data_IF_831646680228
#
_entry.id   IF_831646680228
#
_cell.length_a   1.000
_cell.length_b   1.000
_cell.length_c   1.000
_cell.angle_alpha   90.00
_cell.angle_beta   90.00
_cell.angle_gamma   90.00
#
_symmetry.space_group_name_H-M   'P 1'
#
loop_
_entity.id
_entity.type
_entity.pdbx_description
1 polymer ?
#
# COMPACT_ATOMS: atom_id res chain seq x y z
N UNK A 1 30.04 -13.18 -8.19
CA UNK A 1 28.48 -12.34 -8.24
C UNK A 1 28.25 -11.44 -7.09
N UNK A 2 28.04 -10.36 -7.19
CA UNK A 2 27.23 -9.08 -5.99
C UNK A 2 26.21 -9.69 -5.40
N UNK A 3 26.46 -9.68 -4.15
CA UNK A 3 25.04 -9.66 -3.23
C UNK A 3 24.25 -8.97 -3.40
N UNK A 4 22.68 -8.84 -3.58
CA UNK A 4 21.93 -8.03 -3.82
C UNK A 4 21.12 -7.49 -2.78
N UNK A 5 22.12 -5.84 -2.36
CA UNK A 5 22.10 -5.03 -1.25
C UNK A 5 21.01 -4.43 -0.38
N UNK A 6 19.70 -4.55 -1.47
CA UNK A 6 18.55 -3.93 -1.04
C UNK A 6 17.42 -4.52 -0.20
N UNK A 7 16.61 -4.45 0.82
CA UNK A 7 16.23 -5.57 1.65
C UNK A 7 14.54 -4.84 1.45
N UNK A 8 14.50 -3.69 0.54
CA UNK A 8 12.92 -3.74 0.33
C UNK A 8 12.62 -2.91 -1.30
N UNK A 9 11.86 -3.08 -1.53
CA UNK A 9 11.15 -2.54 -3.26
C UNK A 9 11.78 -1.30 -3.38
N UNK A 10 11.30 -0.28 -2.19
CA UNK A 10 11.04 1.09 -2.31
C UNK A 10 12.56 1.69 -2.01
N UNK A 11 13.29 1.46 -1.89
CA UNK A 11 14.79 1.30 -1.29
C UNK A 11 15.77 0.79 -2.88
N UNK A 12 15.17 -0.07 -3.29
CA UNK A 12 15.69 -0.47 -4.70
C UNK A 12 15.53 0.56 -6.04
N UNK A 13 14.18 0.71 -6.11
CA UNK A 13 13.73 1.47 -6.83
C UNK A 13 14.26 3.18 -6.96
N UNK A 14 14.41 3.72 -5.94
CA UNK A 14 15.33 5.04 -5.04
C UNK A 14 16.80 4.80 -5.72
N UNK A 15 17.27 3.84 -5.48
CA UNK A 15 18.82 3.75 -6.05
C UNK A 15 18.33 3.78 -7.62
N UNK A 16 18.80 4.29 -8.70
CA UNK A 16 18.73 4.53 -10.16
C UNK A 16 19.87 3.80 -10.36
N UNK A 17 20.94 3.17 -9.79
CA UNK A 17 22.03 1.81 -9.92
C UNK A 17 21.64 0.79 -9.48
N UNK A 18 20.81 0.79 -8.57
CA UNK A 18 20.13 -0.88 -8.25
C UNK A 18 20.24 -1.84 -9.71
N UNK A 19 20.44 -3.17 -9.44
CA UNK A 19 19.89 -3.71 -10.46
C UNK A 19 18.61 -3.85 -11.14
N UNK A 20 17.60 -4.04 -10.51
CA UNK A 20 16.56 -3.89 -10.15
C UNK A 20 16.20 -2.63 -11.17
N UNK A 21 16.02 -1.56 -10.41
CA UNK A 21 15.95 -0.08 -11.24
C UNK A 21 16.82 0.33 -12.52
N UNK A 22 17.56 -0.57 -12.89
CA UNK A 22 18.22 -0.34 -14.08
C UNK A 22 17.76 -0.83 -15.25
N UNK A 23 17.79 -2.62 -14.72
CA UNK A 23 16.63 -3.63 -15.62
C UNK A 23 15.60 -2.54 -16.24
N UNK A 24 14.79 -2.32 -14.69
CA UNK A 24 13.56 -1.68 -15.19
C UNK A 24 13.47 -0.77 -15.99
N UNK A 25 14.54 0.66 -16.05
CA UNK A 25 14.86 1.76 -16.89
C UNK A 25 15.16 1.39 -18.28
N UNK A 26 15.50 0.26 -18.08
CA UNK A 26 16.32 -0.10 -19.68
C UNK A 26 15.42 -1.07 -20.40
N UNK A 27 14.23 -1.50 -19.39
CA UNK A 27 13.56 -2.78 -20.57
C UNK A 27 12.14 -2.02 -20.99
N UNK A 28 11.90 -1.27 -19.43
CA UNK A 28 10.62 -0.58 -19.82
C UNK A 28 10.28 1.05 -19.57
N UNK A 29 11.27 1.44 -20.78
CA UNK A 29 11.52 3.24 -20.86
C UNK A 29 10.41 4.18 -21.06
N UNK A 30 9.08 3.49 -21.59
CA UNK A 30 8.33 4.25 -22.30
C UNK A 30 7.31 4.49 -21.08
N UNK A 31 7.62 5.09 -20.35
CA UNK A 31 6.38 5.55 -18.84
C UNK A 31 6.28 6.70 -19.03
N UNK A 32 6.63 7.52 -19.90
CA UNK A 32 5.47 9.03 -20.36
C UNK A 32 4.26 8.95 -20.83
N UNK A 33 4.25 7.67 -21.73
CA UNK A 33 3.19 7.66 -22.12
C UNK A 33 1.97 6.83 -21.40
N UNK A 34 2.08 5.77 -20.32
CA UNK A 34 1.39 5.70 -19.38
C UNK A 34 0.53 6.90 -18.17
N UNK A 35 2.00 7.64 -17.99
CA UNK A 35 1.99 8.81 -16.91
C UNK A 35 0.99 9.64 -18.12
N UNK A 36 1.10 10.67 -18.91
CA UNK A 36 0.01 11.02 -19.70
C UNK A 36 -1.08 10.88 -20.13
N UNK A 37 -1.50 9.13 -19.78
CA UNK A 37 -2.94 8.46 -19.94
C UNK A 37 -3.28 8.61 -18.65
N UNK A 38 -2.92 8.71 -17.38
CA UNK A 38 -2.93 8.81 -16.46
C UNK A 38 -3.63 9.92 -16.10
N UNK A 39 -3.26 11.05 -16.44
CA UNK A 39 -3.33 12.90 -16.44
C UNK A 39 -4.47 12.78 -16.87
N UNK A 40 -4.98 12.31 -18.36
CA UNK A 40 -6.11 12.81 -18.96
C UNK A 40 -8.10 12.71 -18.76
N UNK A 41 -7.61 12.27 -17.32
CA UNK A 41 -9.27 12.45 -16.26
C UNK A 41 -9.34 13.61 -15.13
N UNK A 42 -7.87 13.90 -15.50
CA UNK A 42 -7.70 15.11 -14.61
C UNK A 42 -9.23 15.64 -13.56
N UNK A 43 -8.22 14.33 -12.41
CA UNK A 43 -9.79 14.03 -10.91
C UNK A 43 -9.17 15.73 -10.23
N UNK A 44 -10.56 16.00 -9.26
CA UNK A 44 -10.65 17.33 -8.61
C UNK A 44 -10.27 16.51 -7.26
N UNK A 45 -9.88 17.30 -6.15
CA UNK A 45 -9.62 16.93 -4.76
C UNK A 45 -10.71 16.82 -4.35
N UNK A 46 -11.11 15.44 -3.37
CA UNK A 46 -12.18 15.41 -3.31
C UNK A 46 -12.46 15.35 -1.42
N UNK A 47 -10.55 15.26 -0.34
CA UNK A 47 -10.50 15.25 0.45
C UNK A 47 -9.36 15.90 0.75
N UNK A 48 -9.37 17.07 1.51
CA UNK A 48 -8.20 18.19 1.88
C UNK A 48 -7.23 17.14 2.96
N UNK A 49 -6.42 17.93 3.11
CA UNK A 49 -5.58 17.24 3.81
C UNK A 49 -5.47 17.83 5.63
N UNK A 50 -4.53 17.82 6.57
CA UNK A 50 -4.50 17.91 7.65
C UNK A 50 -3.53 17.93 8.36
N UNK A 51 -3.29 18.03 10.00
CA UNK A 51 -1.86 17.87 10.58
C UNK A 51 -1.95 16.89 11.10
N UNK A 52 -2.29 15.78 10.83
CA UNK A 52 -2.02 14.08 10.85
C UNK A 52 -0.75 13.90 9.99
N UNK A 53 -0.06 12.80 10.31
CA UNK A 53 1.05 12.60 9.58
C UNK A 53 0.50 11.65 8.38
N UNK A 54 0.76 11.96 7.08
CA UNK A 54 0.42 11.30 5.67
C UNK A 54 0.88 9.94 5.73
N UNK A 55 1.95 9.37 6.33
CA UNK A 55 2.51 8.38 6.11
C UNK A 55 1.44 7.45 7.38
N UNK A 56 0.93 7.64 8.24
CA UNK A 56 0.29 6.71 9.30
C UNK A 56 -1.17 7.27 8.60
N UNK A 57 -1.33 8.22 8.06
CA UNK A 57 -2.64 7.80 7.74
C UNK A 57 -2.79 7.46 6.00
N UNK A 58 -1.79 7.48 5.25
CA UNK A 58 -1.70 6.29 4.48
C UNK A 58 -1.82 4.91 4.98
N UNK A 59 -0.99 4.30 5.91
CA UNK A 59 -1.10 3.05 6.55
C UNK A 59 -2.66 2.74 7.32
N UNK A 60 -3.05 3.82 7.89
CA UNK A 60 -4.37 3.51 8.42
C UNK A 60 -5.54 3.65 7.61
N UNK A 61 -5.53 4.52 6.13
CA UNK A 61 -6.37 4.32 5.20
C UNK A 61 -6.60 2.53 4.65
N UNK A 62 -5.24 2.09 4.70
CA UNK A 62 -4.98 0.45 3.93
C UNK A 62 -5.45 -0.06 4.57
N UNK A 63 -5.17 -0.36 5.91
CA UNK A 63 -5.68 -0.96 7.16
C UNK A 63 -7.48 -0.96 7.19
N UNK A 64 -7.91 0.01 7.40
CA UNK A 64 -9.19 0.19 7.23
C UNK A 64 -10.04 -0.33 5.71
N UNK A 65 -9.24 -0.38 4.82
CA UNK A 65 -9.75 -1.19 3.08
C UNK A 65 -9.41 -2.36 3.45
N UNK A 66 -8.93 -3.16 4.16
CA UNK A 66 -8.41 -4.42 4.67
C UNK A 66 -9.47 -4.71 5.29
N UNK A 67 -10.27 -3.96 6.62
CA UNK A 67 -11.35 -4.46 6.96
C UNK A 67 -12.31 -4.66 6.15
N UNK A 68 -12.78 -3.40 5.62
CA UNK A 68 -13.91 -2.57 4.41
C UNK A 68 -14.09 -4.45 3.35
N UNK A 69 -12.99 -5.12 3.21
CA UNK A 69 -13.01 -5.80 1.92
C UNK A 69 -13.08 -7.28 3.00
N UNK A 70 -12.48 -6.99 4.20
CA UNK A 70 -12.45 -8.75 4.80
C UNK A 70 -12.57 -8.12 5.99
N UNK A 71 -14.24 -8.42 6.68
CA UNK A 71 -14.41 -7.90 7.98
C UNK A 71 -14.05 -8.62 8.96
N UNK A 72 -13.31 -10.13 8.43
CA UNK A 72 -12.52 -11.30 9.54
C UNK A 72 -10.74 -10.97 9.02
N UNK A 73 -10.43 -9.55 8.68
CA UNK A 73 -9.08 -9.40 8.38
C UNK A 73 -8.28 -9.63 9.88
N UNK A 74 -6.98 -10.21 9.65
CA UNK A 74 -5.92 -10.31 10.94
C UNK A 74 -5.11 -9.82 11.46
N UNK A 75 -4.39 -8.72 10.55
CA UNK A 75 -3.54 -7.67 10.62
C UNK A 75 -2.36 -7.97 11.15
N UNK A 76 -1.87 -9.12 10.84
CA UNK A 76 -0.90 -9.48 11.64
C UNK A 76 0.76 -9.03 11.44
N UNK A 77 1.02 -8.30 10.00
CA UNK A 77 1.81 -7.77 10.22
C UNK A 77 2.17 -6.52 11.36
N UNK A 78 1.27 -6.01 12.18
CA UNK A 78 1.19 -4.86 13.13
C UNK A 78 1.93 -5.95 14.07
N UNK A 79 1.71 -7.12 14.30
CA UNK A 79 2.44 -8.13 15.32
C UNK A 79 4.10 -8.01 15.29
N UNK A 80 4.21 -7.80 14.16
CA UNK A 80 5.94 -8.43 13.66
C UNK A 80 6.58 -8.26 14.35
N UNK A 81 6.59 -6.61 14.99
CA UNK A 81 7.44 -5.94 15.76
C UNK A 81 7.84 -6.76 17.21
N UNK A 82 6.50 -7.39 17.86
CA UNK A 82 5.91 -7.50 18.97
C UNK A 82 6.09 -8.59 19.58
N UNK A 83 6.75 -9.46 18.61
CA UNK A 83 6.32 -11.21 18.67
C UNK A 83 7.05 -11.30 19.97
N UNK A 84 8.16 -11.03 20.50
CA UNK A 84 8.97 -11.31 21.60
C UNK A 84 8.14 -10.41 23.30
N UNK A 85 6.63 -10.23 22.90
CA UNK A 85 6.26 -9.32 24.05
C UNK A 85 4.91 -9.88 24.27
N UNK A 86 4.62 -11.28 24.93
CA UNK A 86 3.12 -11.53 24.65
C UNK A 86 2.33 -11.40 25.03
N UNK A 87 2.53 -10.31 25.91
CA UNK A 87 1.19 -9.48 26.78
C UNK A 87 0.53 -8.23 25.42
N UNK A 88 2.06 -7.12 24.69
CA UNK A 88 1.94 -6.75 23.65
C UNK A 88 1.35 -7.25 22.56
N UNK A 89 1.08 -8.22 22.42
CA UNK A 89 0.89 -9.55 21.09
C UNK A 89 -0.97 -9.43 21.65
N UNK A 90 -0.85 -10.10 22.62
CA UNK A 90 -2.19 -10.31 23.36
C UNK A 90 -3.44 -8.98 23.22
N UNK A 91 -2.68 -7.86 23.21
CA UNK A 91 -3.49 -6.46 23.27
C UNK A 91 -3.51 -6.30 21.96
N UNK A 92 -2.88 -6.40 21.12
CA UNK A 92 -2.91 -5.90 19.38
C UNK A 92 -3.99 -6.93 18.85
N UNK A 93 -3.43 -8.28 19.04
CA UNK A 93 -5.03 -9.14 18.92
C UNK A 93 -6.30 -9.03 19.10
N UNK A 94 -6.37 -8.46 20.52
CA UNK A 94 -7.53 -7.79 21.25
C UNK A 94 -8.19 -6.65 20.45
N UNK A 95 -7.20 -5.78 20.20
CA UNK A 95 -7.48 -4.67 18.97
C UNK A 95 -8.28 -5.17 17.77
N UNK A 96 -7.41 -5.79 17.14
CA UNK A 96 -7.98 -6.77 15.73
C UNK A 96 -9.23 -7.52 16.15
N UNK A 97 -9.91 -8.05 16.87
CA UNK A 97 -10.85 -8.28 17.44
C UNK A 97 -11.71 -7.20 17.50
N UNK A 98 -11.25 -6.12 17.96
CA UNK A 98 -12.64 -4.99 18.31
C UNK A 98 -12.74 -4.31 16.91
N UNK A 99 -11.72 -3.84 16.19
CA UNK A 99 -11.85 -4.12 14.75
C UNK A 99 -13.36 -4.48 13.88
N UNK A 100 -12.96 -5.83 14.13
CA UNK A 100 -13.53 -7.02 13.60
C UNK A 100 -15.26 -7.10 14.35
N UNK A 101 -15.31 -6.97 15.24
CA UNK A 101 -16.83 -6.57 15.37
C UNK A 101 -17.24 -5.31 15.55
N UNK A 102 -16.73 -4.51 15.60
CA UNK A 102 -16.67 -2.91 15.24
C UNK A 102 -17.58 -3.14 13.76
N UNK A 103 -16.70 -3.81 12.87
CA UNK A 103 -17.06 -3.83 11.28
C UNK A 103 -18.04 -4.08 11.26
N UNK A 104 -18.53 -5.58 12.19
CA UNK A 104 -19.65 -6.28 11.85
C UNK A 104 -21.07 -5.56 12.87
N UNK A 105 -21.06 -4.61 13.47
CA UNK A 105 -22.31 -3.69 13.74
C UNK A 105 -22.27 -2.36 13.87
N UNK A 106 -21.44 -1.83 12.20
CA UNK A 106 -21.34 -0.84 11.27
C UNK A 106 -20.63 0.21 12.52
N UNK A 107 -19.97 0.43 13.74
CA UNK A 107 -18.89 1.12 14.49
C UNK A 107 -18.00 1.66 13.31
N UNK A 108 -17.86 2.10 12.36
CA UNK A 108 -16.82 2.79 12.00
C UNK A 108 -15.77 3.67 12.46
N UNK A 109 -16.35 4.30 13.58
CA UNK A 109 -15.09 4.95 14.51
C UNK A 109 -13.90 4.10 15.00
N UNK A 110 -14.52 2.68 15.72
CA UNK A 110 -13.50 2.05 16.51
C UNK A 110 -12.80 1.11 15.40
N UNK A 111 -12.91 1.00 14.60
CA UNK A 111 -12.32 0.78 13.03
C UNK A 111 -11.31 1.93 12.41
N UNK A 112 -11.76 3.12 12.63
CA UNK A 112 -10.83 3.69 12.49
C UNK A 112 -9.66 3.79 13.32
N UNK A 113 -9.78 3.83 14.54
CA UNK A 113 -9.01 4.39 15.19
C UNK A 113 -8.14 2.63 15.78
N UNK A 114 -8.41 1.67 15.19
CA UNK A 114 -7.95 0.34 14.91
C UNK A 114 -6.98 0.64 14.24
N UNK A 115 -7.44 0.88 12.85
CA UNK A 115 -6.89 0.72 11.59
C UNK A 115 -5.80 2.05 11.88
N UNK A 116 -5.83 2.89 12.55
CA UNK A 116 -4.27 4.02 12.90
C UNK A 116 -3.70 3.42 13.96
N UNK A 117 -3.84 2.45 14.45
CA UNK A 117 -3.12 2.03 16.15
C UNK A 117 -2.15 0.84 15.18
N UNK A 118 -2.87 -0.19 14.42
CA UNK A 118 -2.19 -1.10 13.60
C UNK A 118 -0.97 -0.54 12.36
N UNK A 119 -1.58 0.85 11.62
CA UNK A 119 -0.49 1.44 10.80
C UNK A 119 0.52 1.38 11.82
N UNK A 120 0.26 2.06 13.28
CA UNK A 120 1.35 2.65 13.73
C UNK A 120 2.33 1.38 14.65
N UNK A 121 1.91 0.60 14.61
CA UNK A 121 2.59 -1.17 15.14
C UNK A 121 3.12 -1.43 13.64
N UNK A 122 2.61 -1.24 12.96
CA UNK A 122 3.59 -1.34 11.29
C UNK A 122 4.78 -0.58 11.11
N UNK A 123 4.55 0.56 11.29
CA UNK A 123 5.85 1.42 11.30
C UNK A 123 6.81 1.13 12.14
N UNK A 124 6.80 0.63 13.10
CA UNK A 124 8.07 0.11 14.47
C UNK A 124 8.08 -1.20 13.65
N UNK A 125 8.03 -1.95 13.08
CA UNK A 125 8.50 -3.12 12.39
C UNK A 125 9.12 -2.85 11.03
N UNK A 126 8.51 -1.50 10.52
CA UNK A 126 9.23 -1.07 8.96
C UNK A 126 10.70 -0.50 9.28
N UNK A 127 10.60 0.61 10.72
CA UNK A 127 11.89 1.36 10.58
C UNK A 127 12.04 1.71 12.22
N UNK A 128 11.52 0.72 13.17
CA UNK A 128 11.51 1.04 14.33
C UNK A 128 10.83 2.24 15.19
N UNK A 129 10.66 2.15 16.40
CA UNK A 129 10.10 3.02 17.27
C UNK A 129 10.97 4.08 17.05
N UNK A 130 10.05 5.41 16.28
CA UNK A 130 10.84 6.60 16.41
C UNK A 130 10.57 7.75 17.34
N UNK A 131 11.40 8.48 17.83
CA UNK A 131 11.13 9.76 18.66
C UNK A 131 9.79 10.81 17.81
N UNK A 132 8.45 10.97 18.75
CA UNK A 132 7.77 11.95 18.15
C UNK A 132 6.84 11.29 17.43
N UNK A 133 6.56 9.46 17.07
CA UNK A 133 5.22 8.76 17.27
C UNK A 133 4.64 8.61 18.42
N UNK A 134 2.95 8.92 17.50
CA UNK A 134 2.01 8.73 19.03
C UNK A 134 2.22 7.59 20.13
N UNK A 135 2.95 6.43 19.59
CA UNK A 135 3.30 4.97 20.50
C UNK A 135 4.90 4.96 20.93
N UNK A 136 4.99 6.19 20.95
CA UNK A 136 6.42 6.71 21.78
C UNK A 136 5.41 6.54 23.24
N UNK A 137 4.83 7.79 23.39
CA UNK A 137 4.04 8.03 24.48
C UNK A 137 3.38 6.47 25.31
N UNK A 138 3.41 5.39 24.63
CA UNK A 138 2.96 4.24 24.97
C UNK A 138 4.47 2.95 24.90
N UNK A 139 5.57 3.51 25.48
CA UNK A 139 6.96 3.04 25.63
C UNK A 139 6.88 1.62 26.06
N UNK A 140 6.47 1.75 27.20
CA UNK A 140 6.38 0.68 28.23
C UNK A 140 4.86 -0.13 27.64
N UNK A 141 5.74 -1.58 27.87
CA UNK A 141 4.69 -2.80 27.41
C UNK A 141 3.80 -2.94 28.17
N UNK A 142 3.28 -2.30 29.49
CA UNK A 142 2.22 -1.78 30.47
C UNK A 142 1.32 -1.20 30.21
N UNK A 143 1.52 -0.21 29.30
CA UNK A 143 1.15 0.85 28.42
C UNK A 143 0.34 0.86 27.56
N UNK A 144 0.94 -0.27 26.64
CA UNK A 144 0.25 -0.74 25.73
C UNK A 144 -0.91 -1.57 24.89
N UNK A 145 -2.04 -0.99 25.87
CA UNK A 145 -3.24 -1.71 26.24
C UNK A 145 -4.12 -1.36 24.88
N UNK A 146 -5.32 -2.43 24.55
CA UNK A 146 -5.74 -2.12 23.37
C UNK A 146 -6.60 -0.87 23.13
N UNK A 147 -7.23 -0.44 24.51
CA UNK A 147 -7.56 0.79 24.87
C UNK A 147 -6.95 1.70 24.44
N UNK A 148 -5.38 2.26 25.20
CA UNK A 148 -4.81 2.91 24.87
C UNK A 148 -4.61 3.40 23.39
N UNK A 149 -4.30 1.73 22.94
CA UNK A 149 -4.08 2.14 21.12
C UNK A 149 -4.97 2.29 20.26
N UNK A 150 -6.24 2.04 20.99
CA UNK A 150 -7.68 3.19 20.07
C UNK A 150 -7.42 4.48 20.68
N UNK A 151 -7.09 4.98 21.58
CA UNK A 151 -6.99 6.19 22.43
C UNK A 151 -5.58 6.96 20.96
N UNK A 152 -5.21 6.39 20.34
CA UNK A 152 -4.08 7.14 19.77
C UNK A 152 -4.20 7.85 18.32
N UNK A 153 -5.47 7.99 18.02
CA UNK A 153 -6.04 8.68 17.23
C UNK A 153 -6.25 9.65 17.13
N UNK A 154 -6.09 11.14 16.90
CA UNK A 154 -6.43 12.49 16.93
C UNK A 154 -7.66 12.57 15.99
N UNK A 155 -8.46 13.44 16.22
CA UNK A 155 -9.55 13.81 15.91
C UNK A 155 -9.25 14.44 14.27
N UNK A 156 -7.74 15.32 13.82
CA UNK A 156 -7.79 15.25 12.24
C UNK A 156 -7.85 14.11 11.34
N UNK A 157 -7.18 13.45 12.25
CA UNK A 157 -6.92 11.89 11.92
C UNK A 157 -8.44 10.86 11.60
N UNK A 158 -9.01 11.24 12.21
CA UNK A 158 -10.45 10.70 12.42
C UNK A 158 -10.83 10.77 11.33
N UNK A 159 -11.09 12.22 10.95
CA UNK A 159 -11.87 13.00 10.11
C UNK A 159 -11.36 12.05 8.96
N UNK A 160 -10.04 12.17 8.39
CA UNK A 160 -9.30 12.12 7.61
C UNK A 160 -10.16 10.93 6.69
N UNK A 161 -9.30 9.96 7.65
CA UNK A 161 -9.70 8.45 7.70
C UNK A 161 -11.54 8.18 6.85
N UNK A 162 -12.27 8.90 8.09
CA UNK A 162 -13.38 8.71 8.01
C UNK A 162 -13.82 9.56 6.00
N UNK A 163 -13.55 10.73 5.67
CA UNK A 163 -13.64 11.21 4.81
C UNK A 163 -13.10 10.00 3.29
N UNK A 164 -11.96 9.69 3.54
CA UNK A 164 -11.06 9.04 2.50
C UNK A 164 -12.20 7.64 2.36
N UNK A 165 -12.29 6.86 3.20
CA UNK A 165 -12.73 5.74 3.17
C UNK A 165 -14.50 5.95 2.77
N UNK A 166 -15.23 6.97 3.19
CA UNK A 166 -16.67 6.96 2.08
C UNK A 166 -15.93 7.42 1.00
N UNK A 167 -15.27 8.06 -0.02
CA UNK A 167 -14.87 8.29 -1.18
C UNK A 167 -14.76 7.14 -1.91
N UNK A 168 -13.51 5.95 -0.72
CA UNK A 168 -13.60 4.72 -1.72
C UNK A 168 -14.80 3.32 -1.30
N UNK A 169 -15.53 4.17 -0.89
CA UNK A 169 -17.01 3.10 -0.47
C UNK A 169 -17.32 3.39 -1.77
N UNK A 170 -17.65 4.40 -2.66
CA UNK A 170 -18.32 5.20 -3.93
C UNK A 170 -17.83 4.05 -5.01
N UNK A 171 -16.31 4.92 -5.11
CA UNK A 171 -15.39 5.09 -6.24
C UNK A 171 -14.28 3.69 -6.45
N UNK A 172 -14.13 3.01 -5.38
CA UNK A 172 -13.77 1.77 -5.29
C UNK A 172 -14.29 0.69 -5.13
N UNK A 173 -14.83 0.36 -4.00
CA UNK A 173 -15.61 -0.57 -3.49
C UNK A 173 -16.05 -1.35 -4.65
N UNK A 174 -17.22 -1.00 -5.38
CA UNK A 174 -18.31 -1.08 -6.29
C UNK A 174 -17.32 -2.00 -7.60
N UNK A 175 -15.61 -1.73 -7.59
CA UNK A 175 -15.12 -1.99 -8.98
C UNK A 175 -14.30 -3.11 -8.79
N UNK A 176 -14.61 -3.70 -7.53
CA UNK A 176 -13.83 -4.76 -6.63
C UNK A 176 -14.71 -6.14 -6.68
N UNK A 177 -13.79 -7.22 -7.24
CA UNK A 177 -14.55 -8.30 -6.81
C UNK A 177 -13.73 -9.20 -6.37
N UNK A 178 -14.20 -10.25 -5.63
CA UNK A 178 -13.38 -11.30 -5.16
C UNK A 178 -12.97 -12.51 -5.53
N UNK A 179 -12.07 -13.17 -5.26
CA UNK A 179 -11.28 -13.27 -4.37
C UNK A 179 -10.50 -12.16 -3.79
N UNK A 180 -10.10 -12.21 -2.52
CA UNK A 180 -9.56 -10.70 -2.21
C UNK A 180 -8.08 -11.83 -1.72
N UNK A 181 -7.11 -11.04 -1.81
CA UNK A 181 -5.53 -11.18 -0.97
C UNK A 181 -5.09 -9.67 -0.65
N UNK A 182 -4.71 -9.88 1.14
CA UNK A 182 -5.00 -8.91 1.61
C UNK A 182 -3.16 -8.66 1.85
N UNK A 183 -2.71 -7.74 1.34
CA UNK A 183 -1.06 -7.92 1.69
C UNK A 183 -0.76 -9.10 1.27
N UNK A 184 -0.67 -9.67 0.01
CA UNK A 184 0.41 -10.27 -0.56
C UNK A 184 1.49 -10.46 -0.67
N UNK A 185 2.53 -11.86 -0.33
CA UNK A 185 3.93 -11.83 -0.12
C UNK A 185 3.73 -12.64 -1.42
N UNK A 186 5.15 -12.00 -2.77
CA UNK A 186 5.39 -12.55 -3.79
C UNK A 186 6.55 -13.67 -3.57
N UNK A 187 6.85 -14.71 -4.65
CA UNK A 187 8.50 -15.05 -4.93
C UNK A 187 9.79 -14.40 -4.30
N UNK A 188 9.22 -12.94 -5.30
CA UNK A 188 10.38 -12.06 -5.29
C UNK A 188 10.71 -11.71 -3.67
N UNK A 189 9.80 -11.32 -3.14
CA UNK A 189 9.40 -11.06 -1.54
C UNK A 189 10.67 -11.51 -0.69
N UNK A 190 11.01 -12.91 -1.39
CA UNK A 190 11.76 -13.40 -0.62
C UNK A 190 13.35 -12.75 -0.23
N UNK A 191 13.32 -12.02 -1.82
CA UNK A 191 14.66 -11.48 -2.15
C UNK A 191 15.04 -10.37 -1.95
N UNK A 192 13.88 -9.40 -1.60
CA UNK A 192 13.82 -8.39 -1.61
C UNK A 192 12.06 -8.10 -1.23
N UNK A 193 11.84 -7.14 -0.33
CA UNK A 193 10.82 -7.01 0.84
C UNK A 193 10.17 -6.21 -0.30
N UNK A 194 8.35 -6.91 -0.52
CA UNK A 194 8.13 -6.30 -1.20
C UNK A 194 6.23 -6.33 -0.72
N UNK A 195 5.27 -5.45 -0.49
CA UNK A 195 4.04 -5.54 0.23
C UNK A 195 3.07 -4.94 -1.22
N UNK A 196 2.06 -5.25 -1.81
CA UNK A 196 1.05 -4.67 -2.54
C UNK A 196 0.19 -4.92 -1.35
N UNK A 197 -1.36 -3.66 -1.29
CA UNK A 197 -2.06 -3.66 -0.64
C UNK A 197 -2.84 -4.60 -1.02
N UNK A 198 -3.75 -5.01 -2.00
CA UNK A 198 -5.05 -6.02 -2.27
C UNK A 198 -4.78 -6.25 -3.80
N UNK A 199 -5.13 -7.87 -3.68
CA UNK A 199 -5.66 -8.21 -4.98
C UNK A 199 -6.44 -8.12 -5.27
N UNK A 200 -7.72 -8.11 -5.57
CA UNK A 200 -8.90 -8.56 -5.98
C UNK A 200 -9.17 -9.26 -7.31
N UNK A 201 -9.59 -10.75 -6.95
CA UNK A 201 -9.24 -11.46 -8.59
C UNK A 201 -8.09 -11.61 -9.17
N UNK A 202 -7.93 -10.72 -10.53
CA UNK A 202 -6.95 -10.73 -10.62
C UNK A 202 -6.26 -9.64 -10.70
N UNK A 203 -6.89 -8.54 -9.92
CA UNK A 203 -6.45 -7.28 -10.37
C UNK A 203 -5.38 -6.75 -9.09
N UNK A 204 -4.20 -6.18 -9.20
CA UNK A 204 -3.51 -6.00 -8.29
C UNK A 204 -3.40 -4.38 -8.32
N UNK A 205 -3.81 -3.88 -7.08
CA UNK A 205 -3.84 -2.68 -6.58
C UNK A 205 -3.44 -2.35 -5.94
N UNK A 206 -2.23 -0.72 -5.38
CA UNK A 206 -1.95 -0.13 -4.52
C UNK A 206 -2.63 1.03 -4.65
N UNK A 207 -2.86 1.61 -2.88
CA UNK A 207 -3.41 2.80 -2.61
C UNK A 207 -2.76 3.95 -2.19
N UNK A 208 -2.60 5.14 -2.97
CA UNK A 208 -2.21 6.65 -2.45
C UNK A 208 -3.07 7.04 -1.55
N UNK A 209 -3.05 7.44 -0.65
CA UNK A 209 -3.07 9.02 0.12
C UNK A 209 -2.53 10.22 -0.55
N UNK A 210 -1.90 10.74 -1.45
CA UNK A 210 -0.86 11.58 -1.22
C UNK A 210 -1.84 12.54 -1.89
N UNK A 211 -2.01 14.04 -1.33
CA UNK A 211 -2.70 15.43 -1.43
C UNK A 211 -2.44 15.77 -3.41
N UNK A 212 -1.24 15.37 -3.96
CA UNK A 212 -0.84 15.58 -5.16
C UNK A 212 -0.20 17.12 -5.27
N UNK A 213 0.76 17.51 -6.15
CA UNK A 213 1.01 18.90 -6.78
C UNK A 213 0.42 19.57 -6.28
N UNK A 214 1.15 21.00 -5.79
CA UNK A 214 0.35 22.38 -6.29
C UNK A 214 0.23 22.75 -7.70
N UNK A 215 -1.17 23.24 -8.01
CA UNK A 215 -1.63 23.55 -9.47
C UNK A 215 -2.18 24.56 -9.84
N UNK A 216 -2.23 25.89 -10.64
CA UNK A 216 -2.85 26.56 -11.13
C UNK A 216 -3.89 26.53 -11.68
N UNK A 217 -5.31 25.81 -10.69
CA UNK A 217 -6.65 25.31 -11.60
C UNK A 217 -7.37 25.33 -10.55
N UNK A 218 -8.55 25.34 -10.71
CA UNK A 218 -9.71 25.10 -10.04
C UNK A 218 -9.14 23.96 -9.38
N UNK A 219 -9.17 23.94 -7.73
CA UNK A 219 -9.54 22.24 -7.02
C UNK A 219 -7.85 22.38 -6.34
N UNK A 220 -6.95 23.26 -7.24
CA UNK A 220 -5.65 23.47 -6.59
C UNK A 220 -4.36 22.76 -6.53
N UNK A 221 -4.71 21.32 -6.78
CA UNK A 221 -4.14 19.97 -6.88
C UNK A 221 -4.23 19.10 -7.63
N UNK A 222 -2.98 18.64 -8.19
CA UNK A 222 -3.01 17.46 -8.91
C UNK A 222 -2.59 16.33 -8.95
N UNK A 223 -3.58 15.06 -9.03
CA UNK A 223 -3.64 13.59 -9.08
C UNK A 223 -2.12 13.70 -9.63
N UNK A 224 -1.38 12.92 -9.60
CA UNK A 224 -0.13 12.37 -10.51
C UNK A 224 0.34 11.44 -10.18
N UNK A 225 0.91 10.20 -11.87
CA UNK A 225 1.82 8.91 -11.54
C UNK A 225 3.08 9.23 -11.31
N UNK A 226 3.27 9.13 -10.09
CA UNK A 226 4.92 9.21 -10.43
C UNK A 226 6.04 7.83 -10.93
N UNK A 227 7.15 8.08 -11.77
CA UNK A 227 7.50 7.32 -12.25
C UNK A 227 7.88 6.10 -11.15
N UNK A 228 8.34 6.13 -10.34
CA UNK A 228 8.42 4.90 -8.82
C UNK A 228 7.70 4.46 -8.66
N UNK A 229 6.22 5.31 -8.49
CA UNK A 229 5.27 4.62 -7.92
C UNK A 229 4.60 3.37 -9.64
N UNK A 230 4.42 3.86 -9.99
CA UNK A 230 4.48 3.26 -11.89
C UNK A 230 5.38 1.54 -11.46
N UNK A 231 6.67 1.93 -11.68
CA UNK A 231 7.97 1.01 -11.06
C UNK A 231 7.32 -0.10 -10.04
N UNK A 232 7.20 0.78 -9.05
CA UNK A 232 6.59 -0.29 -8.13
C UNK A 232 5.41 -0.84 -8.89
N UNK A 233 4.68 -0.38 -8.74
CA UNK A 233 3.28 -1.64 -8.95
C UNK A 233 3.13 -2.73 -10.26
N UNK A 234 4.48 -2.16 -11.09
CA UNK A 234 4.64 -3.09 -12.55
C UNK A 234 5.67 -4.47 -11.42
N UNK A 235 6.71 -3.90 -10.42
CA UNK A 235 7.78 -4.97 -9.72
C UNK A 235 6.78 -5.82 -9.17
N UNK A 236 5.81 -5.58 -8.38
CA UNK A 236 4.93 -6.13 -7.26
C UNK A 236 4.25 -7.21 -8.47
N UNK A 237 3.61 -6.93 -9.52
CA UNK A 237 3.07 -8.51 -10.84
C UNK A 237 4.54 -9.06 -11.39
N UNK A 238 5.30 -8.43 -11.17
CA UNK A 238 6.82 -9.19 -11.97
C UNK A 238 7.42 -9.83 -10.79
N UNK A 239 7.09 -10.02 -9.70
CA UNK A 239 7.52 -10.65 -8.45
C UNK A 239 6.57 -12.02 -7.92
N UNK A 240 5.67 -11.48 -8.61
CA UNK A 240 4.73 -12.93 -8.71
C UNK A 240 5.23 -13.96 -9.86
N UNK A 241 6.68 -14.82 -9.68
CA UNK A 241 7.57 -14.87 -10.71
C UNK A 241 6.34 -16.65 -10.88
N UNK A 242 6.04 -17.11 -10.26
CA UNK A 242 5.60 -18.62 -10.33
C UNK A 242 3.94 -18.46 -10.56
N UNK A 243 3.59 -16.99 -10.80
CA UNK A 243 1.80 -16.59 -11.38
C UNK A 243 1.27 -17.39 -10.38
N UNK A 244 1.31 -17.61 -9.28
CA UNK A 244 0.54 -17.97 -8.42
C UNK A 244 -0.91 -16.93 -7.90
N UNK A 245 -0.66 -16.02 -8.13
CA UNK A 245 -1.89 -15.06 -8.27
C UNK A 245 -2.62 -14.54 -9.28
N UNK A 246 -1.83 -15.38 -10.35
CA UNK A 246 -3.05 -14.50 -11.64
C UNK A 246 -2.70 -13.65 -12.26
N UNK A 247 -1.82 -13.07 -11.65
CA UNK A 247 -2.03 -11.24 -12.07
C UNK A 247 -2.18 -11.17 -13.32
N UNK A 248 -3.48 -10.96 -13.55
CA UNK A 248 -3.93 -10.17 -15.35
C UNK A 248 -4.01 -8.74 -15.43
N UNK A 249 -3.95 -7.75 -14.49
CA UNK A 249 -4.63 -6.12 -14.44
C UNK A 249 -3.57 -5.52 -13.27
N UNK A 250 -3.04 -4.59 -13.29
CA UNK A 250 -2.51 -3.59 -12.26
C UNK A 250 -3.16 -2.50 -12.01
N UNK A 251 -3.84 -1.79 -11.06
CA UNK A 251 -3.83 -0.58 -10.71
C UNK A 251 -3.21 0.49 -9.47
N UNK A 252 -4.00 1.54 -9.60
CA UNK A 252 -3.67 2.47 -8.32
C UNK A 252 -5.00 3.43 -8.29
N UNK A 253 -5.27 3.03 -6.79
CA UNK A 253 -6.20 3.80 -6.64
C UNK A 253 -5.62 5.53 -5.93
N UNK A 254 -6.17 6.56 -6.47
CA UNK A 254 -5.86 7.74 -5.54
C UNK A 254 -6.96 8.08 -4.54
N UNK A 255 -6.99 7.83 -3.64
CA UNK A 255 -7.98 7.83 -2.48
C UNK A 255 -8.54 9.28 -2.14
N UNK A 256 -7.52 10.05 -2.23
CA UNK A 256 -7.93 12.02 -2.20
C UNK A 256 -8.72 12.32 -3.21
N UNK A 257 -8.67 12.07 -4.15
CA UNK A 257 -9.20 12.22 -5.73
C UNK A 257 -10.35 11.18 -5.79
N UNK A 258 -10.52 10.09 -5.41
CA UNK A 258 -11.84 9.18 -5.55
C UNK A 258 -11.18 8.51 -7.33
N UNK A 259 -9.97 8.17 -7.49
CA UNK A 259 -9.50 8.25 -8.70
C UNK A 259 -9.05 6.46 -8.84
N UNK A 260 -9.54 5.73 -9.67
CA UNK A 260 -9.00 4.31 -9.72
C UNK A 260 -8.86 4.42 -11.29
N UNK A 261 -7.54 3.94 -11.72
CA UNK A 261 -7.27 3.60 -13.00
C UNK A 261 -6.39 2.18 -12.49
N UNK A 262 -6.68 1.58 -13.56
CA UNK A 262 -6.14 0.31 -14.17
C UNK A 262 -6.03 -0.32 -15.29
N UNK A 263 -4.93 -0.98 -15.36
CA UNK A 263 -4.20 -1.49 -16.76
C UNK A 263 -4.56 -3.00 -16.82
N UNK A 264 -4.75 -3.54 -18.00
CA UNK A 264 -4.17 -4.61 -18.76
C UNK A 264 -2.22 -5.18 -18.46
N UNK A 265 -2.11 -5.91 -17.56
CA UNK A 265 -0.32 -6.24 -17.06
C UNK A 265 0.18 -6.19 -18.68
N UNK A 266 -0.19 -7.11 -19.32
CA UNK A 266 0.52 -7.83 -20.84
C UNK A 266 0.70 -5.92 -21.47
N UNK A 267 -0.61 -5.38 -22.04
CA UNK A 267 -0.72 -3.91 -22.65
C UNK A 267 0.36 -3.15 -21.95
N UNK A 268 0.10 -3.03 -20.46
CA UNK A 268 1.07 -2.24 -20.05
C UNK A 268 2.73 -2.43 -20.37
N UNK A 269 2.98 -2.99 -19.92
CA UNK A 269 4.26 -4.20 -20.22
C UNK A 269 4.50 -3.67 -21.84
N UNK A 270 4.03 -4.04 -22.14
CA UNK A 270 4.22 -4.15 -23.92
C UNK A 270 4.30 -2.05 -24.57
N UNK A 271 3.28 -1.38 -23.64
CA UNK A 271 3.36 0.04 -23.74
C UNK A 271 5.09 0.67 -23.36
N UNK A 272 5.35 0.00 -21.85
CA UNK A 272 6.30 0.53 -21.55
C UNK A 272 7.93 0.00 -22.17
N UNK A 273 7.77 -1.06 -22.73
CA UNK A 273 8.61 -1.52 -23.51
C UNK A 273 8.84 -0.82 -24.68
N UNK A 274 7.89 -0.48 -25.15
CA UNK A 274 7.89 0.09 -26.37
C UNK A 274 7.73 -1.31 -27.81
N UNK A 275 7.25 -2.41 -27.43
CA UNK A 275 7.63 -3.48 -28.40
C UNK A 275 6.86 -4.98 -27.55
N UNK A 276 6.25 -5.58 -28.00
CA UNK A 276 5.59 -6.75 -27.34
C UNK A 276 6.82 -7.54 -26.58
N UNK A 277 6.65 -7.62 -25.53
CA UNK A 277 7.51 -8.86 -24.58
C UNK A 277 6.43 -9.35 -23.87
N UNK A 278 7.34 -10.82 -23.26
CA UNK A 278 6.68 -11.77 -22.86
C UNK A 278 6.94 -11.41 -21.40
N UNK A 279 5.79 -11.46 -20.42
CA UNK A 279 5.77 -11.34 -19.22
C UNK A 279 6.53 -12.12 -18.32
N UNK A 280 6.19 -13.69 -18.53
CA UNK A 280 6.99 -14.57 -18.05
C UNK A 280 8.82 -14.41 -18.14
N UNK A 281 8.74 -14.26 -19.06
CA UNK A 281 10.52 -13.63 -19.35
C UNK A 281 10.91 -12.94 -18.79
N UNK A 282 10.28 -11.65 -18.12
CA UNK A 282 10.48 -10.21 -17.62
C UNK A 282 10.35 -10.80 -15.80
N UNK A 283 9.33 -11.78 -15.74
CA UNK A 283 9.42 -12.25 -14.18
C UNK A 283 10.90 -13.16 -13.81
N UNK A 284 11.44 -13.57 -14.74
CA UNK A 284 12.68 -14.46 -14.71
C UNK A 284 13.58 -13.74 -14.20
N UNK A 285 13.94 -12.30 -15.40
CA UNK A 285 14.88 -11.62 -15.30
C UNK A 285 14.58 -10.67 -13.98
N UNK A 286 14.03 -10.52 -13.50
CA UNK A 286 13.81 -9.50 -12.28
C UNK A 286 14.46 -10.53 -11.26
N UNK A 287 13.58 -11.67 -11.47
CA UNK A 287 14.08 -12.72 -10.45
C UNK A 287 15.77 -13.04 -10.37
N UNK A 288 16.61 -12.96 -11.34
CA UNK A 288 18.01 -12.77 -11.58
C UNK A 288 18.65 -11.52 -11.47
N UNK A 289 18.18 -10.85 -11.48
CA UNK A 289 17.90 -9.01 -11.12
C UNK A 289 18.31 -8.75 -9.51
N UNK A 290 16.84 -9.59 -8.96
CA UNK A 290 17.56 -9.57 -7.14
C UNK A 290 18.44 -10.73 -6.57
N UNK A 291 18.99 -11.27 -7.74
CA UNK A 291 19.96 -12.03 -7.26
C UNK A 291 19.55 -13.71 -6.70
N UNK A 292 18.21 -13.76 -7.29
CA UNK A 292 17.95 -15.42 -7.27
C UNK A 292 18.45 -16.42 -8.71
N UNK A 293 18.18 -17.51 -8.12
CA UNK A 293 19.24 -18.36 -8.92
C UNK A 293 17.56 -19.49 -9.49
#
# INVERSE_FOLDING_TARGET
MTIYRYSNLSAALRDKDSPLSTLLRTTLPNTRVVQAEYRKSEPELLVDGGSANPGTVGGAFDYAMRFELSPTYDGDLAKSAFLGFPTVVAEIDALIVAAQAARGNGDQETVYRASWALALLTEVYRVGLMPGSPLFELASPEAMTAKNLLGLAGEDALRQLRSLTEVARRALVPNLNGPYRLGPTFDGSTLCAADADVIAADLLLDFKTSLGAKVSRPGGRSDRLDVTDLYQLVSYALFDRSNTYGIGRVGIYSARFGHLVSWDLQQLLDTLAGTPIKTQALRDQVWLALGGR
#
